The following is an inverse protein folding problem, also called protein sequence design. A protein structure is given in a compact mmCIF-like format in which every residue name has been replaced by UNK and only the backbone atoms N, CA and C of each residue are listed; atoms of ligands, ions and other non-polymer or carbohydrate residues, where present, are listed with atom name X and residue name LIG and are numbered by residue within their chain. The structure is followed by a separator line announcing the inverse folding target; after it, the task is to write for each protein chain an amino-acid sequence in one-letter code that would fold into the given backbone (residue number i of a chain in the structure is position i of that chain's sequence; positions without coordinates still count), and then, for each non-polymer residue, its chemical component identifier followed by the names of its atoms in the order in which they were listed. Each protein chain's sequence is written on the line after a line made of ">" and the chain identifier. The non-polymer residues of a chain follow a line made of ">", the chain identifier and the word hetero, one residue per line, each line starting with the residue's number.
data_IF_934601231188
#
_entry.id   IF_934601231188
#
_cell.length_a   1.000
_cell.length_b   1.000
_cell.length_c   1.000
_cell.angle_alpha   90.00
_cell.angle_beta   90.00
_cell.angle_gamma   90.00
#
_symmetry.space_group_name_H-M   'P 1'
#
loop_
_entity.id
_entity.type
_entity.pdbx_description
1 polymer ?
#
# COMPACT_ATOMS: atom_id res chain seq x y z
N UNK A 1 -3.95 13.38 -9.63
CA UNK A 1 -3.55 13.70 -8.44
C UNK A 1 -2.34 14.31 -8.48
N UNK A 2 -2.15 14.75 -7.30
CA UNK A 2 -0.50 15.56 -7.47
C UNK A 2 0.19 14.23 -6.01
N UNK A 3 1.19 14.93 -6.15
CA UNK A 3 2.19 13.96 -5.10
C UNK A 3 1.47 13.94 -3.54
N UNK A 4 1.11 15.74 -3.26
CA UNK A 4 0.81 15.69 -1.91
C UNK A 4 -0.60 15.07 -1.59
N UNK A 5 -1.54 14.79 -2.77
CA UNK A 5 -3.15 14.53 -2.58
C UNK A 5 -2.65 13.05 -2.30
N UNK A 6 -1.39 12.39 -3.21
CA UNK A 6 -1.37 10.94 -2.77
C UNK A 6 -0.81 10.91 -0.75
N UNK A 7 0.26 11.51 -1.25
CA UNK A 7 0.54 11.11 0.85
C UNK A 7 -1.01 11.48 1.52
N UNK A 8 -1.79 12.52 1.39
CA UNK A 8 -2.81 12.82 2.29
C UNK A 8 -3.77 11.78 2.33
N UNK A 9 -3.78 11.25 1.14
CA UNK A 9 -4.75 9.99 1.14
C UNK A 9 -3.77 8.67 1.56
N UNK A 10 -2.55 8.07 1.83
CA UNK A 10 -2.33 7.60 2.37
C UNK A 10 -2.48 7.43 3.91
N UNK A 11 -1.80 8.92 3.87
CA UNK A 11 -1.86 9.44 5.77
C UNK A 11 -2.75 8.90 6.49
N UNK A 12 -4.43 9.49 5.23
CA UNK A 12 -5.64 9.38 6.11
C UNK A 12 -6.08 7.77 6.23
N UNK A 13 -5.88 7.24 5.47
CA UNK A 13 -5.61 5.63 5.59
C UNK A 13 -5.02 4.84 6.14
N UNK A 14 -3.59 5.24 6.83
CA UNK A 14 -2.91 4.27 7.88
C UNK A 14 -3.69 4.84 9.16
N UNK A 15 -3.91 6.43 9.28
CA UNK A 15 -4.70 7.08 10.29
C UNK A 15 -6.19 6.63 10.91
N UNK A 16 -6.80 6.08 10.22
CA UNK A 16 -8.25 6.32 10.27
C UNK A 16 -8.59 4.79 10.03
N UNK A 17 -8.24 3.95 8.89
CA UNK A 17 -8.46 2.42 8.57
C UNK A 17 -7.32 1.75 9.86
N UNK A 18 -6.18 1.63 9.66
CA UNK A 18 -5.53 1.16 10.53
C UNK A 18 -4.70 1.53 11.66
N UNK A 19 -5.84 3.16 12.29
CA UNK A 19 -5.35 3.19 13.80
C UNK A 19 -4.28 3.73 14.08
N UNK A 20 -3.11 3.58 13.14
CA UNK A 20 -1.50 4.37 13.16
C UNK A 20 -1.83 5.64 14.11
N UNK A 21 -0.83 5.85 15.16
CA UNK A 21 -0.92 7.16 15.87
C UNK A 21 0.47 8.09 15.29
N UNK A 22 0.62 9.50 15.40
CA UNK A 22 2.31 10.08 15.24
C UNK A 22 2.87 9.41 13.60
N UNK A 23 2.19 9.51 13.24
CA UNK A 23 2.62 9.29 11.56
C UNK A 23 3.08 10.46 10.76
N UNK A 24 4.07 10.29 9.65
CA UNK A 24 4.01 10.95 8.61
C UNK A 24 4.80 10.96 7.47
N UNK A 25 4.13 11.43 6.80
CA UNK A 25 4.47 10.81 5.11
C UNK A 25 5.81 11.45 4.90
N UNK A 26 6.23 10.49 3.67
CA UNK A 26 8.15 11.11 3.21
C UNK A 26 7.34 11.22 1.43
N UNK A 27 7.16 12.40 1.27
CA UNK A 27 7.09 12.04 -0.40
C UNK A 27 7.89 12.14 -1.36
N UNK A 28 8.67 11.10 -2.44
CA UNK A 28 9.65 10.89 -2.79
C UNK A 28 9.94 12.34 -4.15
N UNK A 29 8.69 12.96 -4.63
CA UNK A 29 8.66 14.14 -5.42
C UNK A 29 8.52 15.45 -4.97
N UNK A 30 8.29 17.00 -5.51
CA UNK A 30 7.81 17.76 -4.70
C UNK A 30 6.54 17.46 -4.60
N UNK A 31 5.51 18.45 -3.53
CA UNK A 31 4.19 18.23 -3.38
C UNK A 31 3.53 18.35 -4.04
N UNK A 32 3.70 19.37 -5.38
CA UNK A 32 2.57 19.89 -6.24
C UNK A 32 2.71 19.39 -7.61
N UNK A 33 3.97 18.11 -7.32
CA UNK A 33 4.14 17.74 -8.46
C UNK A 33 2.91 16.65 -9.08
N UNK A 34 2.69 16.96 -10.30
CA UNK A 34 1.62 16.20 -11.31
C UNK A 34 2.03 14.46 -11.30
N UNK A 35 0.80 13.23 -10.97
CA UNK A 35 1.43 11.82 -11.12
C UNK A 35 1.02 11.23 -12.49
N UNK A 36 1.53 12.00 -13.17
CA UNK A 36 1.24 11.20 -14.78
C UNK A 36 2.28 9.63 -15.01
N UNK A 37 2.86 9.64 -14.43
CA UNK A 37 3.67 8.51 -14.78
C UNK A 37 3.57 7.22 -13.56
N UNK A 38 3.61 8.15 -12.88
CA UNK A 38 3.66 7.61 -11.21
C UNK A 38 4.03 8.11 -10.05
N UNK A 39 3.91 7.52 -8.83
CA UNK A 39 4.27 8.51 -7.59
C UNK A 39 4.40 7.33 -6.25
N UNK A 40 5.42 7.70 -5.43
CA UNK A 40 5.70 6.97 -3.79
C UNK A 40 5.38 7.91 -3.41
N UNK A 41 4.54 7.52 -2.18
CA UNK A 41 4.74 8.23 -0.61
C UNK A 41 4.87 6.82 0.10
N UNK A 42 6.10 7.16 1.21
CA UNK A 42 6.09 6.49 2.81
C UNK A 42 5.68 7.31 3.59
N UNK A 43 4.93 6.11 4.48
CA UNK A 43 4.59 6.57 5.71
C UNK A 43 5.78 5.69 6.93
N UNK A 44 5.99 6.59 7.34
CA UNK A 44 6.60 6.90 8.87
C UNK A 44 6.45 6.81 10.29
N UNK A 45 6.67 6.12 11.56
CA UNK A 45 6.12 6.31 12.51
C UNK A 45 7.60 6.80 13.78
N UNK A 46 7.92 7.43 13.70
CA UNK A 46 9.37 7.66 14.13
C UNK A 46 10.24 7.27 13.06
N UNK A 47 10.93 6.60 13.88
CA UNK A 47 12.79 6.30 12.80
C UNK A 47 11.66 4.80 11.72
N UNK A 48 10.70 4.41 12.00
CA UNK A 48 10.08 2.93 11.59
C UNK A 48 9.59 3.24 10.41
N UNK A 49 9.63 2.48 9.10
CA UNK A 49 8.40 2.48 7.93
C UNK A 49 7.69 1.91 8.51
N UNK A 50 6.20 2.47 8.11
CA UNK A 50 5.11 1.67 8.32
C UNK A 50 4.46 1.32 7.12
N UNK A 51 4.66 2.24 5.99
CA UNK A 51 4.12 1.20 5.21
C UNK A 51 5.06 2.26 3.76
N UNK A 52 4.15 1.76 2.38
CA UNK A 52 4.10 3.00 1.61
C UNK A 52 2.95 2.68 0.15
N UNK A 53 2.90 3.48 -0.55
CA UNK A 53 2.34 3.41 -1.37
C UNK A 53 2.93 3.71 -2.66
N UNK A 54 3.25 2.75 -4.37
CA UNK A 54 3.61 3.05 -5.04
C UNK A 54 2.45 2.81 -6.64
N UNK A 55 2.75 3.65 -7.16
CA UNK A 55 2.07 3.78 -8.49
C UNK A 55 2.88 3.70 -10.13
N UNK A 56 2.58 2.87 -11.02
CA UNK A 56 3.62 3.23 -11.85
C UNK A 56 2.57 3.05 -12.92
N UNK A 57 2.33 3.99 -14.08
CA UNK A 57 1.50 4.24 -15.41
C UNK A 57 2.43 3.02 -16.33
N UNK A 58 2.49 1.82 -16.52
CA UNK A 58 3.12 0.84 -17.41
C UNK A 58 2.01 -0.21 -18.36
N UNK A 59 2.32 0.47 -19.55
CA UNK A 59 1.09 -0.13 -20.79
C UNK A 59 1.62 -1.43 -21.22
N UNK A 60 2.89 -1.52 -21.29
CA UNK A 60 3.63 -2.54 -21.73
C UNK A 60 4.30 -3.69 -20.75
N UNK A 61 3.80 -3.57 -19.07
CA UNK A 61 3.71 -4.54 -18.23
C UNK A 61 2.88 -4.48 -17.45
N UNK A 62 2.48 -5.67 -17.70
CA UNK A 62 1.01 -6.05 -17.28
C UNK A 62 0.98 -6.77 -15.23
N UNK A 63 2.51 -6.75 -15.39
CA UNK A 63 2.37 -7.39 -13.79
C UNK A 63 2.63 -6.70 -12.30
N UNK A 64 1.55 -6.33 -11.80
CA UNK A 64 1.28 -5.32 -10.67
C UNK A 64 2.77 -5.63 -9.00
N UNK A 65 3.01 -7.13 -9.51
CA UNK A 65 3.73 -7.71 -8.44
C UNK A 65 5.57 -7.54 -8.61
N UNK A 66 5.96 -6.89 -10.07
CA UNK A 66 7.49 -6.27 -10.46
C UNK A 66 7.95 -7.57 -10.88
N UNK A 67 7.43 -8.81 -10.91
CA UNK A 67 8.33 -10.58 -11.09
C UNK A 67 8.07 -11.01 -9.61
N UNK A 68 7.73 -10.65 -8.43
CA UNK A 68 7.81 -11.11 -7.40
C UNK A 68 6.92 -12.07 -6.56
N UNK A 69 8.23 -13.13 -6.82
CA UNK A 69 7.43 -14.87 -6.23
C UNK A 69 6.79 -14.53 -5.06
N UNK A 70 5.94 -15.45 -5.00
CA UNK A 70 4.99 -15.79 -3.31
C UNK A 70 4.01 -14.49 -3.59
N UNK A 71 3.57 -13.77 -4.58
CA UNK A 71 1.91 -13.40 -4.49
C UNK A 71 0.67 -14.30 -4.94
N UNK A 72 -0.11 -14.38 -3.91
CA UNK A 72 -1.30 -14.83 -4.07
C UNK A 72 -2.26 -14.22 -4.85
N UNK A 73 -2.80 -14.75 -5.77
CA UNK A 73 -4.46 -13.50 -6.02
C UNK A 73 -5.43 -14.26 -5.20
N UNK A 74 -5.69 -13.16 -5.13
CA UNK A 74 -6.90 -12.97 -3.75
C UNK A 74 -8.25 -12.75 -4.32
N UNK A 75 -9.15 -13.47 -4.92
CA UNK A 75 -10.01 -13.33 -5.82
C UNK A 75 -10.94 -12.98 -4.75
N UNK A 76 -11.24 -13.86 -3.50
CA UNK A 76 -11.72 -12.73 -2.25
C UNK A 76 -12.47 -11.66 -2.08
N UNK A 77 -11.10 -10.46 -2.37
CA UNK A 77 -10.38 -9.53 -2.00
C UNK A 77 -10.78 -8.56 -3.43
N UNK A 78 -10.53 -9.31 -4.64
CA UNK A 78 -10.69 -9.12 -5.55
C UNK A 78 -10.24 -9.63 -6.85
N UNK A 79 -10.96 -9.71 -8.02
CA UNK A 79 -9.63 -10.32 -9.71
C UNK A 79 -8.82 -9.90 -9.99
N UNK A 80 -8.29 -9.07 -9.12
CA UNK A 80 -7.37 -7.78 -9.57
C UNK A 80 -6.23 -7.37 -8.70
N UNK A 81 -6.58 -8.46 -7.79
CA UNK A 81 -5.36 -7.92 -6.55
C UNK A 81 -4.68 -9.22 -6.20
N UNK A 82 -3.32 -9.24 -5.85
CA UNK A 82 -2.50 -10.06 -5.55
C UNK A 82 -1.61 -9.85 -4.30
N UNK A 83 -1.84 -10.46 -3.26
CA UNK A 83 -1.72 -10.57 -1.91
C UNK A 83 -0.16 -11.21 -1.49
N UNK A 84 1.18 -10.78 -0.93
CA UNK A 84 2.34 -11.04 -0.60
C UNK A 84 2.09 -11.04 1.23
N UNK A 85 1.40 -12.02 1.53
CA UNK A 85 1.52 -11.74 2.88
C UNK A 85 2.78 -13.27 3.66
N UNK A 86 3.48 -12.79 4.15
CA UNK A 86 4.49 -13.29 4.77
C UNK A 86 4.63 -13.16 6.61
N UNK A 87 3.46 -13.68 6.85
CA UNK A 87 3.19 -13.44 8.33
C UNK A 87 2.80 -14.80 8.33
N UNK A 88 2.41 -15.85 7.41
CA UNK A 88 1.74 -17.07 8.14
C UNK A 88 3.18 -18.14 7.42
N UNK A 89 4.13 -17.65 7.08
CA UNK A 89 5.94 -18.53 6.48
C UNK A 89 6.22 -18.48 8.03
N UNK A 90 5.85 -19.83 8.15
CA UNK A 90 6.17 -20.68 9.47
C UNK A 90 7.91 -20.69 9.71
N UNK A 91 8.92 -20.53 8.19
CA UNK A 91 10.31 -20.71 8.61
C UNK A 91 10.87 -19.11 8.35
N UNK A 92 10.04 -18.59 8.16
CA UNK A 92 10.58 -16.67 7.80
C UNK A 92 9.22 -16.28 7.88
N UNK A 93 8.56 -15.40 9.12
CA UNK A 93 7.60 -14.67 9.42
C UNK A 93 8.66 -13.21 9.14
N UNK A 94 7.76 -13.06 8.28
CA UNK A 94 7.83 -11.18 8.12
C UNK A 94 6.87 -10.42 8.32
N UNK A 95 6.71 -9.29 9.13
CA UNK A 95 5.65 -8.86 9.86
C UNK A 95 5.26 -7.00 8.23
N UNK A 96 5.41 -7.86 7.41
CA UNK A 96 5.23 -7.23 6.19
C UNK A 96 4.01 -7.97 5.10
N UNK A 97 2.48 -6.88 5.21
CA UNK A 97 1.97 -7.78 3.86
C UNK A 97 2.19 -6.43 2.85
N UNK A 98 1.96 -7.18 1.33
CA UNK A 98 1.73 -6.34 0.25
C UNK A 98 0.73 -6.55 -0.73
N UNK A 99 -0.08 -5.77 -0.77
CA UNK A 99 -0.77 -5.82 -1.88
C UNK A 99 -0.98 -5.29 -3.11
N UNK A 100 -0.72 -5.95 -4.34
CA UNK A 100 -0.66 -5.14 -5.64
C UNK A 100 -1.88 -5.41 -6.24
N UNK A 101 -2.08 -4.27 -7.33
CA UNK A 101 -3.53 -4.02 -8.31
C UNK A 101 -2.65 -4.00 -9.56
N UNK A 102 -3.83 -4.24 -10.56
CA UNK A 102 -3.76 -3.25 -12.01
C UNK A 102 -5.12 -3.22 -12.20
N UNK A 103 -5.16 -1.53 -12.42
CA UNK A 103 -6.02 -1.16 -12.61
C UNK A 103 -6.23 -0.15 -14.73
N UNK A 104 -6.32 -0.42 -15.41
CA UNK A 104 -6.08 -0.31 -17.00
C UNK A 104 -4.11 -0.40 -16.99
N UNK A 105 -3.61 0.35 -17.54
CA UNK A 105 -2.36 0.75 -18.02
C UNK A 105 -1.34 0.91 -16.05
N UNK A 106 -2.49 0.91 -14.86
CA UNK A 106 -1.36 1.32 -13.47
C UNK A 106 -1.36 0.42 -12.72
N UNK A 107 -0.51 -0.06 -12.64
CA UNK A 107 -0.08 -1.28 -11.43
C UNK A 107 0.48 -0.56 -10.21
N UNK A 108 0.11 -0.89 -9.26
CA UNK A 108 -0.38 0.30 -8.13
C UNK A 108 0.62 -1.59 -6.38
N UNK A 109 1.02 -0.65 -5.83
CA UNK A 109 1.37 -1.66 -4.82
C UNK A 109 1.17 -0.68 -3.43
N UNK A 110 0.61 -1.31 -2.40
CA UNK A 110 0.56 -0.78 -1.14
C UNK A 110 1.39 -1.92 -0.15
N UNK A 111 2.36 -1.39 0.81
CA UNK A 111 2.59 -2.18 1.37
C UNK A 111 2.26 -1.28 3.37
N UNK A 112 2.03 -2.52 3.63
CA UNK A 112 1.77 -2.39 4.96
C UNK A 112 2.54 -3.24 6.10
N UNK A 113 3.35 -2.95 7.19
CA UNK A 113 4.35 -3.37 8.07
C UNK A 113 4.08 -2.98 9.53
N UNK A 114 3.81 -4.23 10.00
CA UNK A 114 3.37 -4.72 11.27
C UNK A 114 5.03 -4.31 12.80
N UNK A 115 5.95 -4.23 11.94
CA UNK A 115 6.86 -4.46 12.60
C UNK A 115 7.68 -2.69 13.20
N UNK A 116 7.58 -2.72 14.65
CA UNK A 116 7.95 -1.66 15.51
C UNK A 116 6.90 -0.76 14.77
N UNK A 117 5.65 -0.95 14.74
CA UNK A 117 4.67 0.48 14.32
C UNK A 117 3.32 -0.05 15.56
N UNK A 118 3.02 1.25 15.75
CA UNK A 118 1.92 1.04 16.86
C UNK A 118 0.69 2.03 16.31
N UNK A 119 -0.48 1.50 17.16
CA UNK A 119 -2.05 2.20 17.61
C UNK A 119 -1.80 2.47 18.61
N UNK A 120 -3.05 3.41 19.18
CA UNK A 120 -3.27 3.98 20.25
C UNK A 120 -3.61 2.68 21.60
N UNK A 121 -3.69 1.54 20.77
CA UNK A 121 -3.98 0.18 21.49
C UNK A 121 -3.36 -0.50 21.59
N UNK A 122 -2.18 -0.57 21.14
CA UNK A 122 -0.40 -1.27 20.82
C UNK A 122 -0.17 -1.55 19.87
N UNK A 123 0.85 -2.58 19.17
CA UNK A 123 1.16 -2.82 18.08
C UNK A 123 -0.03 -2.86 17.47
N UNK A 124 0.60 -2.68 15.74
CA UNK A 124 -0.17 -2.73 14.67
C UNK A 124 -0.39 -4.18 14.63
N UNK A 125 -1.70 -4.99 14.80
CA UNK A 125 -1.75 -5.89 14.36
C UNK A 125 -2.96 -6.75 13.41
N UNK A 126 -3.15 -6.72 11.42
CA UNK A 126 -3.68 -6.90 10.42
C UNK A 126 -4.26 -7.51 10.84
N UNK A 127 -5.46 -7.68 10.93
CA UNK A 127 -6.71 -8.65 10.71
C UNK A 127 -7.31 -8.90 9.30
N UNK A 128 -8.03 -9.71 9.49
CA UNK A 128 -8.39 -10.11 7.76
C UNK A 128 -9.51 -8.91 7.67
N UNK A 129 -10.22 -7.83 8.34
CA UNK A 129 -10.68 -7.22 8.26
C UNK A 129 -9.95 -5.94 7.51
N UNK A 130 -8.59 -5.78 8.10
CA UNK A 130 -7.82 -4.66 7.64
C UNK A 130 -7.06 -4.82 6.55
N UNK A 131 -7.07 -6.19 6.09
CA UNK A 131 -6.82 -6.75 4.35
C UNK A 131 -7.63 -6.30 3.69
N UNK A 132 -9.22 -6.60 3.96
CA UNK A 132 -9.99 -6.24 2.48
C UNK A 132 -9.92 -4.48 3.21
N UNK A 133 -9.87 -4.12 3.82
CA UNK A 133 -10.07 -2.58 4.09
C UNK A 133 -9.00 -2.15 2.63
N UNK A 134 -7.86 -2.22 3.22
CA UNK A 134 -6.41 -2.30 2.57
C UNK A 134 -6.43 -2.55 1.21
N UNK A 135 -7.15 -3.23 0.86
CA UNK A 135 -7.38 -3.67 -0.82
C UNK A 135 -8.41 -2.49 -1.41
N UNK A 136 -9.72 -2.13 -0.39
CA UNK A 136 -10.58 -1.15 -1.04
C UNK A 136 -9.79 -0.12 -1.16
N UNK A 137 -9.23 0.21 -0.26
CA UNK A 137 -7.65 1.44 -0.38
C UNK A 137 -7.32 2.00 -1.41
N UNK A 138 -6.75 0.32 -2.02
CA UNK A 138 -5.52 0.18 -2.69
C UNK A 138 -6.23 0.20 -4.50
N UNK A 139 -7.42 -0.43 -4.59
CA UNK A 139 -8.10 -0.06 -5.75
C UNK A 139 -8.69 0.95 -6.13
N UNK A 140 -9.08 1.86 -4.79
CA UNK A 140 -9.85 2.53 -5.42
C UNK A 140 -9.06 4.11 -5.26
N UNK A 141 -8.14 4.17 -4.82
CA UNK A 141 -6.57 4.88 -4.99
C UNK A 141 -6.41 5.02 -6.22
N UNK A 142 -5.59 3.69 -6.83
CA UNK A 142 -5.61 3.26 -8.58
C UNK A 142 -6.57 4.01 -9.31
N UNK A 143 -7.91 3.21 -9.35
CA UNK A 143 -8.11 3.90 -9.71
C UNK A 143 -8.94 5.63 -9.99
N UNK A 144 -8.90 6.07 -8.95
CA UNK A 144 -8.30 7.90 -9.06
C UNK A 144 -7.19 8.36 -9.67
N UNK A 145 -6.36 7.52 -9.79
CA UNK A 145 -5.20 8.23 -10.86
C UNK A 145 -5.31 7.53 -12.18
N UNK A 146 -6.10 6.78 -12.27
CA UNK A 146 -6.37 6.22 -13.65
C UNK A 146 -7.52 6.84 -14.39
N UNK A 147 -8.14 7.84 -14.14
CA UNK A 147 -9.10 8.93 -14.48
C UNK A 147 -8.78 9.84 -13.97
#
# INVERSE_FOLDING_TARGET
>A
MTQEQLCEALKNFFTTELHLTDIRTIPTVSADARLSGGGICEVAQGQNAAGHYQARREPNDPDPTQGRVGYQKASELGDAVWVFDRRTDEKNPWGTVRFATRINEWNAILEVRETDVHTADGPLHLTEGDKRTSVRFLTELTTQLAN
#
